data_IF_410562692468
#
_entry.id   IF_410562692468
#
_cell.length_a   1.000
_cell.length_b   1.000
_cell.length_c   1.000
_cell.angle_alpha   90.00
_cell.angle_beta   90.00
_cell.angle_gamma   90.00
#
_symmetry.space_group_name_H-M   'P 1'
#
loop_
_entity.id
_entity.type
_entity.pdbx_description
1 polymer ?
#
# COMPACT_ATOMS: atom_id res chain seq x y z
N UNK A 1 -6.27 12.03 -3.40
CA UNK A 1 -6.55 12.10 -2.25
C UNK A 1 -6.56 10.79 -1.46
N UNK A 2 -6.51 10.29 -0.31
CA UNK A 2 -6.48 8.97 0.70
C UNK A 2 -8.11 8.66 0.50
N UNK A 3 -8.38 7.45 0.84
CA UNK A 3 -9.63 6.76 0.87
C UNK A 3 -9.40 5.59 1.50
N UNK A 4 -10.45 5.41 2.64
CA UNK A 4 -10.47 4.17 3.57
C UNK A 4 -11.75 3.45 3.28
N UNK A 5 -11.27 2.03 3.26
CA UNK A 5 -12.72 1.22 2.33
C UNK A 5 -12.86 0.21 3.65
N UNK A 6 -13.99 -0.19 3.47
CA UNK A 6 -14.54 -1.17 4.51
C UNK A 6 -15.18 -2.21 3.31
N UNK A 7 -14.33 -3.42 3.04
CA UNK A 7 -14.05 -4.13 2.57
C UNK A 7 -15.82 -4.85 1.56
N UNK A 8 -16.37 -5.32 2.79
CA UNK A 8 -17.54 -6.09 2.74
C UNK A 8 -19.12 -5.30 2.06
N UNK A 9 -19.16 -4.15 1.49
CA UNK A 9 -20.13 -3.14 1.00
C UNK A 9 -19.80 -2.67 -0.23
N UNK A 10 -18.13 -2.45 -0.41
CA UNK A 10 -18.13 -1.72 -1.16
C UNK A 10 -16.74 -2.10 -2.31
N UNK A 11 -16.75 -3.39 -2.48
CA UNK A 11 -16.04 -4.08 -3.13
C UNK A 11 -16.09 -3.26 -4.66
N UNK A 12 -16.82 -3.31 -5.36
CA UNK A 12 -17.04 -2.03 -6.87
C UNK A 12 -16.31 -0.97 -6.69
N UNK A 13 -16.53 -0.55 -5.25
CA UNK A 13 -15.68 1.18 -5.21
C UNK A 13 -14.26 1.03 -5.13
N UNK A 14 -14.28 -0.06 -4.46
CA UNK A 14 -12.26 -0.29 -4.02
C UNK A 14 -12.08 -0.68 -5.04
N UNK A 15 -12.25 -1.48 -6.50
CA UNK A 15 -11.70 -1.90 -7.41
C UNK A 15 -11.46 -0.36 -8.40
N UNK A 16 -12.70 0.22 -8.72
CA UNK A 16 -12.67 1.14 -9.79
C UNK A 16 -11.65 2.17 -9.14
N UNK A 17 -11.72 2.16 -7.43
CA UNK A 17 -10.28 3.26 -6.76
C UNK A 17 -9.00 2.54 -7.16
N UNK A 18 -8.65 1.19 -7.73
CA UNK A 18 -7.33 0.76 -7.75
C UNK A 18 -6.80 1.52 -9.40
N UNK A 19 -7.52 2.26 -10.25
CA UNK A 19 -7.28 2.74 -11.40
C UNK A 19 -6.89 4.24 -11.00
N UNK A 20 -7.17 5.03 -9.86
CA UNK A 20 -6.63 6.28 -9.34
C UNK A 20 -5.28 6.45 -8.54
N UNK A 21 -4.74 7.70 -8.79
CA UNK A 21 -3.47 7.65 -8.37
C UNK A 21 -3.12 7.68 -6.78
N UNK A 22 -4.45 7.82 -6.17
CA UNK A 22 -4.81 7.72 -4.42
C UNK A 22 -4.42 6.54 -4.08
N UNK A 23 -3.44 6.96 -2.69
CA UNK A 23 -3.41 5.59 -1.54
C UNK A 23 -5.05 4.64 -1.63
N UNK A 24 -4.37 3.36 -1.87
CA UNK A 24 -6.04 3.25 -1.14
C UNK A 24 -5.58 2.25 0.25
N UNK A 25 -6.46 2.67 0.71
CA UNK A 25 -6.59 1.88 2.27
C UNK A 25 -7.68 1.11 2.98
N UNK A 26 -7.23 -0.20 3.46
CA UNK A 26 -8.38 -1.19 3.51
C UNK A 26 -8.41 -1.27 5.08
N UNK A 27 -9.51 -1.26 5.66
CA UNK A 27 -9.89 -1.42 7.09
C UNK A 27 -10.68 -2.65 7.48
N UNK A 28 -11.08 -2.42 8.68
CA UNK A 28 -12.63 -2.80 9.40
C UNK A 28 -13.00 -4.42 8.99
N UNK A 29 -11.77 -5.07 8.51
CA UNK A 29 -11.92 -6.75 8.34
C UNK A 29 -11.32 -7.22 9.55
N UNK A 30 -11.37 -8.65 9.88
CA UNK A 30 -10.67 -9.69 10.67
C UNK A 30 -9.50 -9.26 9.57
N UNK A 31 -7.94 -10.05 10.14
CA UNK A 31 -6.96 -9.94 9.91
C UNK A 31 -6.36 -10.73 7.89
N UNK A 32 -7.36 -12.06 8.65
CA UNK A 32 -7.74 -13.07 6.98
C UNK A 32 -8.36 -12.44 5.91
N UNK A 33 -9.39 -11.60 6.28
CA UNK A 33 -10.13 -11.28 5.12
C UNK A 33 -9.72 -10.21 4.91
N UNK A 34 -9.12 -9.14 5.32
CA UNK A 34 -8.12 -8.21 4.57
C UNK A 34 -7.07 -8.76 3.56
N UNK A 35 -6.33 -9.82 3.90
CA UNK A 35 -5.54 -10.37 3.20
C UNK A 35 -6.01 -11.16 2.01
N UNK A 36 -6.79 -11.75 1.74
CA UNK A 36 -7.87 -12.38 1.15
C UNK A 36 -8.40 -11.43 -0.45
N UNK A 37 -8.63 -10.31 0.38
CA UNK A 37 -9.43 -9.49 -0.32
C UNK A 37 -8.34 -8.46 -1.48
N UNK A 38 -7.12 -8.07 -0.39
CA UNK A 38 -6.21 -7.53 -1.14
C UNK A 38 -5.33 -8.44 -1.79
N UNK A 39 -4.98 -9.71 -2.18
CA UNK A 39 -4.68 -11.04 -2.71
C UNK A 39 -5.45 -10.75 -4.18
N UNK A 40 -6.57 -10.87 -4.00
CA UNK A 40 -7.80 -11.09 -4.83
C UNK A 40 -7.67 -9.83 -5.82
N UNK A 41 -7.91 -8.65 -5.45
CA UNK A 41 -7.91 -7.17 -5.65
C UNK A 41 -6.62 -7.34 -6.66
N UNK A 42 -5.20 -7.82 -6.60
CA UNK A 42 -4.09 -7.59 -7.00
C UNK A 42 -4.22 -8.69 -8.42
N UNK A 43 -5.11 -9.77 -8.12
CA UNK A 43 -4.95 -10.93 -9.15
C UNK A 43 -5.73 -10.23 -10.01
N UNK A 44 -6.54 -9.30 -10.08
CA UNK A 44 -7.71 -9.02 -11.05
C UNK A 44 -6.93 -7.27 -11.77
N UNK A 45 -5.61 -7.00 -11.60
CA UNK A 45 -4.70 -6.05 -11.75
C UNK A 45 -4.19 -6.64 -13.43
N UNK A 46 -4.37 -6.18 -14.21
CA UNK A 46 -3.64 -6.36 -15.77
C UNK A 46 -2.43 -6.18 -15.42
N UNK A 47 -1.55 -6.98 -15.01
CA UNK A 47 0.32 -6.11 -15.13
C UNK A 47 0.63 -7.45 -14.27
N UNK A 48 2.20 -7.57 -14.11
CA UNK A 48 2.57 -8.47 -13.75
C UNK A 48 3.46 -7.49 -12.68
N UNK A 49 3.58 -6.33 -12.98
CA UNK A 49 4.12 -5.35 -12.10
C UNK A 49 4.11 -4.67 -11.10
N UNK A 50 3.30 -5.90 -10.08
CA UNK A 50 2.78 -6.01 -8.78
C UNK A 50 3.44 -7.05 -7.35
N UNK A 51 3.35 -6.09 -6.58
CA UNK A 51 3.50 -6.93 -5.03
C UNK A 51 3.05 -7.24 -4.00
N UNK A 52 2.88 -7.92 -3.27
CA UNK A 52 1.93 -8.26 -2.20
C UNK A 52 3.16 -8.45 -0.77
N UNK A 53 3.35 -7.41 -0.19
CA UNK A 53 4.21 -7.60 1.09
C UNK A 53 4.03 -7.82 2.63
N UNK A 54 3.64 -8.40 3.20
CA UNK A 54 3.35 -9.01 4.50
C UNK A 54 4.40 -7.85 5.43
N UNK A 55 4.05 -7.03 5.91
CA UNK A 55 5.20 -5.93 6.80
C UNK A 55 4.94 -6.81 8.64
N UNK A 56 4.40 -7.75 8.67
CA UNK A 56 5.09 -8.31 10.05
C UNK A 56 6.38 -9.19 9.82
N UNK A 57 6.48 -9.62 8.10
CA UNK A 57 7.83 -9.92 8.26
C UNK A 57 8.88 -9.37 8.47
N UNK A 58 10.14 -9.60 8.71
CA UNK A 58 10.69 -8.47 9.43
C UNK A 58 11.66 -8.71 7.88
N UNK A 59 11.86 -9.59 6.92
CA UNK A 59 12.67 -9.70 5.37
C UNK A 59 11.89 -8.39 4.76
N UNK A 60 10.32 -8.27 4.90
CA UNK A 60 9.49 -7.38 4.15
C UNK A 60 9.76 -6.10 4.92
N UNK A 61 10.19 -5.82 5.91
CA UNK A 61 10.30 -4.51 6.65
C UNK A 61 11.64 -3.54 6.17
N UNK A 62 12.47 -4.89 6.03
CA UNK A 62 14.24 -4.37 5.21
C UNK A 62 13.62 -3.30 4.35
N UNK A 63 12.54 -3.96 3.31
CA UNK A 63 12.79 -3.02 1.95
C UNK A 63 12.30 -1.47 2.33
N UNK A 64 11.66 -1.35 3.55
CA UNK A 64 11.23 -0.09 3.35
C UNK A 64 11.51 0.81 4.71
N UNK A 65 12.59 -0.28 4.93
CA UNK A 65 13.60 0.71 6.55
C UNK A 65 14.31 1.71 6.31
N UNK A 66 14.50 1.38 4.60
CA UNK A 66 15.91 2.69 4.90
C UNK A 66 15.62 3.69 4.55
N UNK A 67 17.09 5.00 5.15
CA UNK A 67 16.71 5.93 5.41
C UNK A 67 16.74 6.51 4.27
N UNK A 68 17.24 6.34 3.38
CA UNK A 68 17.44 6.83 1.92
C UNK A 68 15.94 6.29 1.13
N UNK A 69 14.72 7.01 1.26
CA UNK A 69 13.39 6.40 0.34
C UNK A 69 13.85 6.03 -1.13
N UNK A 70 14.67 6.40 -1.64
CA UNK A 70 15.10 6.04 -3.30
C UNK A 70 15.82 4.62 -3.30
N UNK A 71 16.05 4.34 -1.77
CA UNK A 71 16.55 2.93 -1.83
C UNK A 71 15.31 2.42 -2.10
N UNK A 72 14.88 2.36 -1.59
CA UNK A 72 12.93 1.28 -1.25
C UNK A 72 12.69 0.85 -2.67
N UNK A 73 12.88 1.96 -3.44
CA UNK A 73 12.58 1.89 -5.51
C UNK A 73 13.93 0.51 -5.54
N UNK A 74 14.83 0.56 -5.27
CA UNK A 74 15.54 -0.21 -5.70
C UNK A 74 15.26 -1.62 -5.16
N UNK A 75 14.80 -1.36 -3.95
CA UNK A 75 14.67 -3.15 -2.94
C UNK A 75 13.67 -3.33 -3.72
N UNK A 76 12.34 -3.01 -4.15
CA UNK A 76 11.43 -3.46 -5.29
C UNK A 76 11.70 -4.00 -5.86
N UNK A 77 12.62 -3.27 -7.12
CA UNK A 77 13.28 -4.15 -8.06
C UNK A 77 13.95 -5.01 -7.94
N UNK A 78 14.75 -4.83 -6.95
CA UNK A 78 15.15 -6.48 -6.33
C UNK A 78 14.86 -7.41 -6.60
N UNK A 79 13.16 -7.23 -6.11
CA UNK A 79 11.64 -8.43 -5.90
C UNK A 79 11.20 -8.53 -7.46
N UNK A 80 12.13 -7.73 -8.36
CA UNK A 80 11.42 -8.45 -9.73
C UNK A 80 10.40 -7.01 -10.42
N UNK A 81 10.10 -6.13 -9.97
CA UNK A 81 9.05 -4.88 -10.34
C UNK A 81 10.10 -4.16 -10.99
N UNK A 82 9.67 -3.35 -12.06
CA UNK A 82 10.14 -2.42 -12.79
C UNK A 82 9.56 -1.01 -12.74
N UNK A 83 10.44 -0.05 -13.03
CA UNK A 83 9.74 1.27 -12.87
C UNK A 83 9.18 2.03 -14.48
N UNK A 84 9.36 0.91 -15.33
CA UNK A 84 9.12 1.03 -17.00
C UNK A 84 7.77 1.76 -16.88
N UNK A 85 6.56 0.81 -16.12
CA UNK A 85 5.94 1.15 -15.76
C UNK A 85 4.90 0.93 -14.60
N UNK A 86 3.62 1.55 -14.29
CA UNK A 86 3.62 1.68 -12.23
C UNK A 86 3.75 0.49 -12.34
N UNK A 87 3.71 0.50 -10.80
CA UNK A 87 3.98 -0.59 -9.79
C UNK A 87 2.85 -0.52 -9.26
N UNK A 88 2.09 -1.91 -8.62
CA UNK A 88 1.15 -1.98 -7.78
C UNK A 88 1.76 -2.72 -6.63
N UNK A 89 1.81 -1.77 -4.94
CA UNK A 89 2.57 -2.45 -4.61
C UNK A 89 1.32 -2.25 -2.85
N UNK A 90 0.93 -3.58 -2.45
CA UNK A 90 0.15 -3.81 -1.38
C UNK A 90 0.88 -4.32 -0.18
N UNK A 91 0.66 -3.65 0.67
CA UNK A 91 1.49 -3.64 1.77
C UNK A 91 0.61 -3.95 3.20
N UNK A 92 0.57 -5.06 3.60
CA UNK A 92 -0.56 -5.47 4.80
C UNK A 92 0.29 -5.30 6.05
N UNK A 93 -0.70 -4.85 7.12
CA UNK A 93 -0.79 -4.66 8.67
C UNK A 93 0.50 -3.45 8.59
N UNK A 94 0.20 -2.40 7.94
CA UNK A 94 1.19 -1.47 8.04
C UNK A 94 1.67 -0.92 9.53
N UNK A 95 0.49 -0.81 10.17
CA UNK A 95 1.02 -0.11 11.47
C UNK A 95 1.97 -0.97 12.25
N UNK A 96 2.26 -1.83 11.94
CA UNK A 96 3.93 -2.79 12.08
C UNK A 96 4.97 -1.78 12.10
N UNK A 97 4.94 -0.38 11.27
CA UNK A 97 6.24 0.33 10.71
C UNK A 97 5.66 1.74 10.93
N UNK A 98 6.03 2.28 12.35
CA UNK A 98 5.57 3.70 12.17
C UNK A 98 6.78 4.39 11.30
N UNK A 99 7.20 4.19 10.40
CA UNK A 99 7.95 5.47 9.31
C UNK A 99 6.79 5.25 8.04
N UNK A 100 5.75 4.30 7.66
CA UNK A 100 5.43 4.16 6.38
C UNK A 100 4.62 5.10 5.72
N UNK A 101 3.99 5.83 6.92
CA UNK A 101 3.45 7.03 6.11
C UNK A 101 4.29 7.97 5.28
N UNK A 102 6.03 8.38 6.19
CA UNK A 102 6.44 9.45 5.22
C UNK A 102 7.17 8.43 4.16
N UNK A 103 7.31 7.08 3.90
CA UNK A 103 7.91 6.45 3.17
C UNK A 103 6.91 6.77 1.66
N UNK A 104 5.50 6.16 2.38
CA UNK A 104 5.06 6.24 1.09
C UNK A 104 4.60 7.30 0.51
N UNK A 105 4.44 8.76 1.42
CA UNK A 105 4.64 9.78 0.99
C UNK A 105 5.72 10.39 0.09
N UNK A 106 6.87 9.83 0.14
CA UNK A 106 7.97 10.23 -0.56
C UNK A 106 7.95 9.79 -2.08
N UNK A 107 7.60 8.07 -2.14
CA UNK A 107 7.34 7.69 -3.05
C UNK A 107 5.95 7.62 -3.94
N UNK A 108 5.20 8.15 -3.57
CA UNK A 108 3.74 8.47 -4.15
C UNK A 108 4.35 9.74 -4.95
N UNK A 109 5.13 10.94 -4.28
CA UNK A 109 5.02 12.09 -4.84
C UNK A 109 6.38 11.82 -5.99
N UNK A 110 7.05 10.98 -5.90
CA UNK A 110 8.17 11.27 -6.88
C UNK A 110 8.51 9.84 -7.81
N UNK A 111 7.54 8.88 -7.36
CA UNK A 111 7.27 7.62 -8.46
C UNK A 111 5.94 7.30 -8.80
N UNK A 112 5.51 6.29 -9.87
CA UNK A 112 4.56 5.99 -10.54
C UNK A 112 4.48 4.85 -9.50
N UNK A 113 3.67 4.64 -8.34
CA UNK A 113 3.48 3.47 -7.78
C UNK A 113 2.06 3.46 -7.03
N UNK A 114 1.42 2.71 -7.46
CA UNK A 114 0.08 2.77 -6.68
C UNK A 114 0.53 1.98 -5.56
N UNK A 115 -0.01 2.19 -4.13
CA UNK A 115 -0.18 1.72 -2.76
C UNK A 115 -1.40 1.20 -2.19
N UNK A 116 -1.38 0.12 -2.09
CA UNK A 116 -2.78 -0.73 -1.53
C UNK A 116 -2.21 -1.28 -0.35
N UNK A 117 -2.92 -0.26 0.95
CA UNK A 117 -2.62 -0.24 1.74
C UNK A 117 -3.88 -1.44 3.48
N UNK A 118 -3.13 -2.18 4.22
CA UNK A 118 -4.01 -2.47 5.00
C UNK A 118 -3.47 -2.56 6.49
N UNK A 119 -4.56 -2.06 7.18
CA UNK A 119 -3.90 -2.61 8.48
C UNK A 119 -5.83 -2.68 9.54
N UNK A 120 -5.27 -2.94 10.89
CA UNK A 120 -5.94 -3.25 11.88
C UNK A 120 -6.98 -2.24 12.74
N UNK A 121 -6.26 -1.04 12.57
CA UNK A 121 -6.95 0.10 12.95
C UNK A 121 -7.41 1.22 12.32
N UNK A 122 -8.66 1.25 11.78
CA UNK A 122 -8.83 2.50 10.60
C UNK A 122 -8.70 4.10 11.52
N UNK A 123 -8.79 4.17 13.02
CA UNK A 123 -8.96 5.12 13.13
C UNK A 123 -7.08 5.08 13.31
N UNK A 124 -6.43 4.79 13.75
CA UNK A 124 -5.05 5.18 13.44
C UNK A 124 -4.50 5.12 11.97
N UNK A 125 -5.01 4.49 11.36
CA UNK A 125 -4.42 4.56 10.21
C UNK A 125 -4.74 6.35 8.76
N UNK A 126 -6.13 6.04 9.62
CA UNK A 126 -6.83 7.61 9.24
C UNK A 126 -6.51 8.63 9.50
N UNK A 127 -5.73 8.50 10.81
CA UNK A 127 -4.84 10.12 11.74
C UNK A 127 -3.54 9.74 11.03
N UNK A 128 -2.65 8.49 11.02
CA UNK A 128 -1.59 8.88 10.56
C UNK A 128 -1.32 9.26 9.57
N UNK A 129 -2.48 9.12 8.02
CA UNK A 129 -2.31 9.06 6.83
C UNK A 129 -2.83 10.69 6.49
N UNK A 130 -3.93 11.12 7.17
CA UNK A 130 -3.79 12.29 6.92
C UNK A 130 -2.97 13.12 7.24
N UNK A 131 -2.57 13.21 8.28
CA UNK A 131 -1.42 13.62 9.17
C UNK A 131 0.00 13.71 8.22
N UNK A 132 0.37 12.71 7.48
CA UNK A 132 1.36 12.59 7.16
C UNK A 132 1.43 13.08 5.44
N UNK A 133 0.26 12.75 5.05
CA UNK A 133 -0.26 13.22 3.52
C UNK A 133 -1.18 14.41 3.46
N UNK A 134 -1.09 15.27 4.55
CA UNK A 134 -1.71 16.44 4.39
C UNK A 134 -1.21 17.69 3.58
N UNK A 135 -1.96 18.87 2.95
CA UNK A 135 -1.47 19.29 1.96
C UNK A 135 -1.36 18.77 0.52
N UNK A 136 -2.24 17.91 0.45
CA UNK A 136 -1.09 16.94 -1.23
C UNK A 136 -2.92 17.16 -1.74
#
# INVERSE_FOLDING_TARGET
>A
MNKIFYPRKIYPEIKEHLDSDDVTIITGMRRTGKTMLVEHLLSEINSNNKIFLDLEKISNQEIFGDKNYDNVVINLEQRGLSQKERMYVALDEIQTMPNIPSVIKYLHDHYNIKFILTGSSSYYLKNLFTESLAGR
#
